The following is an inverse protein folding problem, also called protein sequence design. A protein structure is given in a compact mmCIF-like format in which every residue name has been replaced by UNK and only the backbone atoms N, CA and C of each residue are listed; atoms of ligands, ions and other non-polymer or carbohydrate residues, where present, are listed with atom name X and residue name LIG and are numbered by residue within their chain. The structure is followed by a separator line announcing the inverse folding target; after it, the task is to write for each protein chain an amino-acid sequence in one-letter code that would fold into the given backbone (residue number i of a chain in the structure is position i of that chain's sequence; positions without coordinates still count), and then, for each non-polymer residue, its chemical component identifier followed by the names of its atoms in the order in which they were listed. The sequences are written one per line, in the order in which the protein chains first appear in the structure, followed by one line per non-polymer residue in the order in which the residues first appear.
data_IF_169181599475
#
_entry.id   IF_169181599475
#
_cell.length_a   1.000
_cell.length_b   1.000
_cell.length_c   1.000
_cell.angle_alpha   90.00
_cell.angle_beta   90.00
_cell.angle_gamma   90.00
#
_symmetry.space_group_name_H-M   'P 1'
#
loop_
_entity.id
_entity.type
_entity.pdbx_description
1 polymer ?
#
# COMPACT_ATOMS: atom_id res chain seq x y z
N UNK A 1 -7.33 13.83 10.43
CA UNK A 1 -7.90 13.46 11.92
C UNK A 1 -9.49 13.19 11.86
N UNK A 2 -10.05 12.67 12.51
CA UNK A 2 -11.12 12.14 12.67
C UNK A 2 -11.84 12.07 14.05
N UNK A 3 -12.66 12.82 14.79
CA UNK A 3 -13.13 12.91 16.07
C UNK A 3 -14.47 12.05 16.11
N UNK A 4 -14.55 10.70 16.83
CA UNK A 4 -15.45 10.42 17.19
C UNK A 4 -16.18 11.02 18.23
N UNK A 5 -17.40 11.42 18.44
CA UNK A 5 -17.78 11.42 19.49
C UNK A 5 -19.25 10.45 19.93
N UNK A 6 -18.76 9.75 20.47
CA UNK A 6 -19.74 8.76 21.15
C UNK A 6 -21.01 9.76 22.10
N UNK A 7 -22.26 10.05 21.82
CA UNK A 7 -23.03 11.18 22.19
C UNK A 7 -23.52 10.22 23.68
N UNK A 8 -22.57 9.35 24.35
CA UNK A 8 -23.20 8.46 25.83
C UNK A 8 -21.98 7.80 26.22
N UNK A 9 -21.04 8.38 27.05
CA UNK A 9 -19.91 7.69 27.86
C UNK A 9 -19.85 8.26 29.02
N UNK A 10 -19.91 8.16 29.99
CA UNK A 10 -19.40 8.49 31.14
C UNK A 10 -18.08 8.34 31.67
N UNK A 11 -17.01 8.78 32.16
CA UNK A 11 -15.62 8.69 32.49
C UNK A 11 -14.78 7.42 31.89
N UNK A 12 -13.78 7.40 30.92
CA UNK A 12 -12.70 6.89 31.72
C UNK A 12 -11.53 7.66 30.05
N UNK A 13 -10.34 7.59 30.72
CA UNK A 13 -9.61 8.14 29.73
C UNK A 13 -8.74 7.13 29.24
N UNK A 14 -8.48 7.10 27.89
CA UNK A 14 -7.96 5.86 26.94
C UNK A 14 -6.67 6.39 26.43
N UNK A 15 -5.60 5.94 26.93
CA UNK A 15 -4.55 5.77 26.03
C UNK A 15 -3.83 4.57 25.40
N UNK A 16 -4.29 4.72 24.24
CA UNK A 16 -3.57 2.90 23.35
C UNK A 16 -4.62 2.83 21.82
N UNK A 17 -4.51 2.63 21.44
CA UNK A 17 -5.02 2.38 19.74
C UNK A 17 -6.88 2.33 19.45
N UNK A 18 -7.20 2.68 18.73
CA UNK A 18 -9.04 2.99 18.30
C UNK A 18 -9.62 1.53 18.70
N UNK A 19 -8.86 0.31 18.42
CA UNK A 19 -9.33 -0.85 19.13
C UNK A 19 -9.85 -0.98 20.16
N UNK A 20 -9.35 -0.28 21.32
CA UNK A 20 -9.37 -0.22 22.96
C UNK A 20 -10.44 0.76 23.43
N UNK A 21 -10.95 1.97 21.96
CA UNK A 21 -11.65 2.78 22.55
C UNK A 21 -13.06 2.06 22.90
N UNK A 22 -13.09 0.90 22.06
CA UNK A 22 -14.32 0.23 21.78
C UNK A 22 -14.60 -1.00 22.43
N UNK A 23 -14.00 -1.43 23.23
CA UNK A 23 -14.31 -3.06 23.31
C UNK A 23 -14.36 -3.52 25.24
N UNK A 24 -14.21 -2.06 25.96
CA UNK A 24 -14.17 -2.00 27.28
C UNK A 24 -15.80 -2.09 27.96
N UNK A 25 -16.63 -1.86 27.52
CA UNK A 25 -18.55 -2.22 28.43
C UNK A 25 -19.21 -2.98 27.32
N UNK A 26 -20.32 -3.91 28.23
CA UNK A 26 -21.18 -4.35 27.27
C UNK A 26 -21.92 -3.06 26.71
N UNK A 27 -21.93 -3.13 25.72
CA UNK A 27 -22.98 -1.96 25.18
C UNK A 27 -24.50 -2.30 25.12
N UNK A 28 -25.26 -2.09 25.97
CA UNK A 28 -26.58 -2.14 26.72
C UNK A 28 -27.27 -1.13 25.08
N UNK A 29 -27.67 -2.13 24.22
CA UNK A 29 -28.21 -1.63 23.24
C UNK A 29 -29.14 -0.43 23.47
N UNK A 30 -29.43 0.74 23.64
CA UNK A 30 -30.44 1.72 23.31
C UNK A 30 -30.79 1.89 22.11
N UNK A 31 -31.98 2.36 22.23
CA UNK A 31 -32.63 1.94 20.81
C UNK A 31 -32.30 3.77 20.24
N UNK A 32 -31.30 4.54 21.17
CA UNK A 32 -30.89 6.08 20.37
C UNK A 32 -30.63 5.86 18.90
N UNK A 33 -30.68 6.65 18.70
CA UNK A 33 -29.59 7.14 17.39
C UNK A 33 -28.48 7.39 17.64
N UNK A 34 -27.64 7.15 16.32
CA UNK A 34 -26.18 7.37 16.65
C UNK A 34 -25.38 7.91 15.50
N UNK A 35 -24.94 9.26 15.80
CA UNK A 35 -24.50 10.11 14.51
C UNK A 35 -23.23 10.07 14.42
N UNK A 36 -22.50 9.79 13.64
CA UNK A 36 -20.83 10.04 12.99
C UNK A 36 -21.22 10.94 12.64
N UNK A 37 -20.08 12.26 12.39
CA UNK A 37 -19.84 13.20 11.75
C UNK A 37 -18.22 13.40 11.35
N UNK A 38 -18.13 13.25 10.29
CA UNK A 38 -16.83 13.14 9.86
C UNK A 38 -16.25 14.55 9.47
N UNK A 39 -15.53 15.04 9.63
CA UNK A 39 -14.83 16.62 9.30
C UNK A 39 -13.70 16.16 8.39
N UNK A 40 -13.88 15.60 7.04
CA UNK A 40 -13.04 15.64 6.15
C UNK A 40 -11.68 16.73 5.86
N UNK A 41 -10.61 16.34 5.94
CA UNK A 41 -9.22 17.10 5.99
C UNK A 41 -9.38 18.07 6.99
N UNK A 42 -9.96 18.02 7.98
CA UNK A 42 -9.90 18.85 9.51
C UNK A 42 -8.76 18.42 10.00
N UNK A 43 -7.35 18.43 9.93
CA UNK A 43 -6.19 18.24 10.79
C UNK A 43 -6.31 18.42 12.00
N UNK A 44 -4.75 18.00 12.91
CA UNK A 44 -4.94 18.95 14.17
C UNK A 44 -3.43 19.49 13.64
N UNK A 45 -2.87 20.78 14.19
CA UNK A 45 -1.66 21.32 14.36
C UNK A 45 -1.87 22.10 15.51
N UNK A 46 -0.68 22.44 16.33
CA UNK A 46 -0.89 23.36 17.21
C UNK A 46 -0.82 24.78 16.77
N UNK A 47 0.31 24.99 16.37
CA UNK A 47 0.91 26.34 15.31
C UNK A 47 0.09 26.71 14.84
N UNK A 48 -0.42 28.21 14.79
CA UNK A 48 -1.38 28.70 13.79
C UNK A 48 -0.91 29.31 12.48
N UNK A 49 0.49 29.57 12.68
CA UNK A 49 1.02 29.79 10.88
C UNK A 49 0.39 29.11 10.14
N UNK A 50 0.15 29.41 8.61
CA UNK A 50 -0.99 28.97 7.53
C UNK A 50 -1.66 27.23 8.05
N UNK A 51 -2.29 27.83 9.52
CA UNK A 51 -3.89 27.09 9.94
C UNK A 51 -5.01 27.83 10.11
N UNK A 52 -5.60 27.46 9.18
CA UNK A 52 -6.66 28.21 8.48
C UNK A 52 -7.78 27.57 9.91
N UNK A 53 -7.49 26.46 10.65
CA UNK A 53 -8.65 25.83 11.55
C UNK A 53 -8.09 26.71 13.18
N UNK A 54 -6.82 26.80 13.06
CA UNK A 54 -6.52 27.32 14.76
C UNK A 54 -7.05 29.24 14.05
N UNK A 55 -6.79 29.60 13.38
CA UNK A 55 -6.66 30.71 12.89
C UNK A 55 -9.15 31.49 13.15
N UNK A 56 -9.40 30.38 12.35
CA UNK A 56 -11.20 30.87 12.34
C UNK A 56 -11.60 30.56 14.21
N UNK A 57 -12.20 31.73 14.07
CA UNK A 57 -13.42 31.63 15.03
C UNK A 57 -14.52 30.03 15.12
N UNK A 58 -14.20 29.46 16.00
CA UNK A 58 -14.76 28.48 15.69
C UNK A 58 -15.48 27.53 17.46
N UNK A 59 -16.33 28.31 17.47
CA UNK A 59 -16.68 28.09 19.39
C UNK A 59 -17.62 27.11 20.18
N UNK A 60 -18.00 26.13 18.45
CA UNK A 60 -18.65 24.90 18.91
C UNK A 60 -17.42 24.23 18.95
N UNK A 61 -16.86 23.97 17.83
CA UNK A 61 -15.75 23.16 17.85
C UNK A 61 -14.39 22.97 19.27
N UNK A 62 -14.53 24.46 19.83
CA UNK A 62 -13.52 24.85 20.91
C UNK A 62 -14.32 24.22 22.17
N UNK A 63 -15.50 24.22 22.20
CA UNK A 63 -16.15 24.18 23.66
C UNK A 63 -16.36 22.52 23.50
N UNK A 64 -16.41 21.86 22.13
CA UNK A 64 -16.69 20.36 22.14
C UNK A 64 -15.20 19.53 22.61
N UNK A 65 -13.93 20.20 21.64
CA UNK A 65 -13.08 19.67 22.89
C UNK A 65 -12.01 19.95 23.87
N UNK A 66 -12.44 21.07 24.24
CA UNK A 66 -12.55 21.40 25.66
C UNK A 66 -13.28 20.88 26.82
N UNK A 67 -14.74 20.75 26.47
CA UNK A 67 -15.45 20.07 27.82
C UNK A 67 -16.04 18.49 27.10
N UNK A 68 -15.82 17.54 25.76
CA UNK A 68 -15.99 16.58 25.47
C UNK A 68 -14.57 15.29 25.50
N UNK A 69 -14.49 14.15 26.21
CA UNK A 69 -13.80 13.44 25.60
C UNK A 69 -13.40 13.07 23.99
N UNK A 70 -12.60 13.76 23.83
CA UNK A 70 -11.69 13.17 22.42
C UNK A 70 -10.38 12.26 22.41
N UNK A 71 -9.65 12.29 21.63
CA UNK A 71 -8.24 11.96 20.89
C UNK A 71 -8.00 11.80 19.94
N UNK A 72 -6.66 12.62 19.43
CA UNK A 72 -5.49 12.23 18.56
C UNK A 72 -5.52 10.85 17.63
N UNK A 73 -5.90 10.97 16.49
CA UNK A 73 -5.69 9.52 15.65
C UNK A 73 -4.72 9.74 14.61
N UNK A 74 -4.08 8.62 14.34
CA UNK A 74 -2.97 9.12 13.14
C UNK A 74 -3.77 9.27 11.64
N UNK A 75 -3.43 9.93 10.58
CA UNK A 75 -4.29 9.70 9.65
C UNK A 75 -3.10 9.36 8.55
N UNK A 76 -2.38 8.78 8.37
CA UNK A 76 -1.17 8.68 7.79
C UNK A 76 -0.24 7.42 8.03
N UNK A 77 0.45 6.96 7.09
CA UNK A 77 1.56 5.80 7.05
C UNK A 77 0.67 4.01 7.41
N UNK A 78 1.65 3.68 7.91
CA UNK A 78 1.11 2.00 8.32
C UNK A 78 -0.13 2.35 8.97
N UNK A 79 -0.10 3.28 9.90
CA UNK A 79 -1.40 3.37 11.12
C UNK A 79 -2.98 3.25 10.09
N UNK A 80 -2.87 3.76 8.65
CA UNK A 80 -4.32 3.81 7.82
C UNK A 80 -3.68 2.66 6.45
N UNK A 81 -3.38 2.06 6.76
CA UNK A 81 -2.76 0.94 5.95
C UNK A 81 -1.79 1.47 4.53
N UNK A 82 -1.11 2.19 4.63
CA UNK A 82 -0.42 3.08 3.50
C UNK A 82 1.01 3.04 4.07
N UNK A 83 2.13 2.62 2.77
CA UNK A 83 3.62 2.80 3.68
C UNK A 83 3.93 3.91 4.07
N UNK A 84 5.13 3.92 4.94
CA UNK A 84 5.65 4.55 6.03
C UNK A 84 5.79 5.75 5.41
N UNK A 85 5.55 7.31 5.83
CA UNK A 85 5.71 8.08 5.83
C UNK A 85 4.61 9.14 4.83
N UNK A 86 3.92 8.04 3.73
CA UNK A 86 2.25 8.44 3.26
C UNK A 86 1.95 9.17 3.56
N UNK A 87 1.02 10.51 2.92
CA UNK A 87 0.01 11.04 3.79
C UNK A 87 -0.90 10.13 3.50
N UNK A 88 -2.05 10.41 4.17
CA UNK A 88 -3.62 9.88 4.26
C UNK A 88 -4.46 10.65 3.29
N UNK A 89 -5.03 10.19 3.08
CA UNK A 89 -6.26 10.44 2.10
C UNK A 89 -7.56 10.10 2.76
N UNK A 90 -8.47 10.76 2.23
CA UNK A 90 -10.27 10.82 2.44
C UNK A 90 -10.69 8.89 2.30
N UNK A 91 -9.86 8.71 0.61
CA UNK A 91 -10.70 7.66 0.71
C UNK A 91 -10.04 6.16 2.04
N UNK A 92 -8.46 5.81 1.93
CA UNK A 92 -8.38 5.40 3.14
C UNK A 92 -9.06 5.51 4.42
N UNK A 93 -8.96 7.10 4.75
CA UNK A 93 -9.02 7.38 5.85
C UNK A 93 -10.95 6.91 6.45
N UNK A 94 -11.38 6.74 5.09
CA UNK A 94 -12.99 6.04 5.29
C UNK A 94 -13.62 4.92 5.11
N UNK A 95 -12.40 4.05 4.44
CA UNK A 95 -12.30 2.28 4.46
C UNK A 95 -11.85 2.02 5.69
N UNK A 96 -10.65 2.68 6.46
CA UNK A 96 -10.79 2.08 7.60
C UNK A 96 -11.77 2.27 8.92
N UNK A 97 -12.34 3.38 8.68
CA UNK A 97 -13.62 3.61 9.68
C UNK A 97 -14.91 3.23 9.58
N UNK A 98 -15.38 2.44 7.93
CA UNK A 98 -16.42 1.53 7.95
C UNK A 98 -16.11 -0.07 8.26
N UNK A 99 -14.43 -0.02 8.12
CA UNK A 99 -14.32 -1.50 8.14
C UNK A 99 -14.39 -2.05 9.69
N UNK A 100 -14.05 -0.85 10.87
CA UNK A 100 -13.68 -0.65 11.94
C UNK A 100 -12.37 -1.17 11.69
N UNK A 101 -11.14 -1.32 11.10
CA UNK A 101 -9.90 -1.95 11.07
C UNK A 101 -9.18 -1.48 10.25
N UNK A 102 -7.79 -1.35 10.69
CA UNK A 102 -6.74 -0.90 9.40
C UNK A 102 -6.87 -1.61 8.13
N UNK A 103 -7.07 -1.20 7.15
CA UNK A 103 -7.05 -1.84 6.04
C UNK A 103 -5.61 -1.39 4.92
N UNK A 104 -4.97 -2.73 5.13
CA UNK A 104 -3.60 -2.58 4.07
C UNK A 104 -4.03 -1.80 2.79
N UNK A 105 -3.66 -1.29 2.41
CA UNK A 105 -3.20 -1.33 0.52
C UNK A 105 -2.63 -2.35 0.02
N UNK A 106 -2.96 -2.32 -1.18
CA UNK A 106 -2.50 -3.44 -2.20
C UNK A 106 -0.65 -3.59 -1.60
N UNK A 107 -0.40 -2.53 -1.90
CA UNK A 107 1.20 -2.21 -1.61
C UNK A 107 1.53 -2.79 -0.65
N UNK A 108 1.20 -2.65 1.03
CA UNK A 108 1.55 -2.52 1.90
C UNK A 108 1.49 -3.92 2.05
N UNK A 109 -0.03 -4.14 1.87
CA UNK A 109 -0.39 -5.41 1.89
C UNK A 109 0.52 -6.81 1.51
N UNK A 110 0.88 -6.51 0.25
CA UNK A 110 1.99 -7.61 -0.18
C UNK A 110 3.39 -7.68 0.32
N UNK A 111 3.64 -5.85 0.65
CA UNK A 111 5.24 -5.77 1.92
C UNK A 111 5.10 -6.95 2.54
N UNK A 112 4.14 -6.25 3.56
CA UNK A 112 3.58 -6.37 5.08
C UNK A 112 3.64 -8.62 4.92
N UNK A 113 3.30 -9.36 3.61
CA UNK A 113 3.08 -10.77 3.19
C UNK A 113 4.20 -11.44 3.15
N UNK A 114 5.51 -10.52 2.61
CA UNK A 114 6.73 -10.66 2.20
C UNK A 114 7.31 -10.65 3.77
N UNK A 115 6.95 -9.80 4.18
CA UNK A 115 8.07 -10.01 5.43
C UNK A 115 7.26 -10.60 6.39
N UNK A 116 6.09 -11.57 6.83
CA UNK A 116 5.78 -12.00 7.58
C UNK A 116 6.13 -13.76 6.89
N UNK A 117 6.05 -13.38 5.40
CA UNK A 117 6.67 -15.10 5.30
C UNK A 117 5.55 -15.54 4.37
N UNK A 118 4.38 -14.54 4.30
CA UNK A 118 3.04 -15.22 4.08
C UNK A 118 3.01 -15.25 2.28
N UNK A 119 3.97 -14.26 1.98
CA UNK A 119 4.04 -14.58 0.50
C UNK A 119 4.40 -15.58 -0.15
N UNK A 120 5.32 -16.52 0.60
CA UNK A 120 5.92 -17.55 0.46
C UNK A 120 5.16 -18.63 -0.13
N UNK A 121 3.88 -18.39 1.03
CA UNK A 121 2.85 -19.69 0.85
C UNK A 121 1.88 -19.62 -0.07
N UNK A 122 2.19 -18.31 -0.47
CA UNK A 122 0.49 -18.02 -1.90
C UNK A 122 0.16 -19.01 -2.59
N UNK A 123 -0.76 -19.57 -2.86
CA UNK A 123 -1.37 -20.95 -3.69
C UNK A 123 -1.24 -20.96 -4.86
N UNK A 124 -1.31 -19.90 -5.27
CA UNK A 124 -1.22 -19.15 -6.71
C UNK A 124 -0.45 -19.77 -7.26
N UNK A 125 0.55 -18.51 -6.96
CA UNK A 125 2.22 -18.61 -7.23
C UNK A 125 2.82 -20.11 -7.04
N UNK A 126 2.45 -20.47 -6.12
CA UNK A 126 2.99 -22.05 -5.60
C UNK A 126 2.79 -22.91 -6.28
N UNK A 127 1.63 -23.10 -7.35
CA UNK A 127 1.26 -24.05 -8.08
C UNK A 127 1.65 -23.75 -9.44
N UNK A 128 2.21 -22.47 -9.81
CA UNK A 128 2.82 -21.98 -11.20
C UNK A 128 3.94 -22.48 -10.99
N UNK A 129 5.08 -22.24 -10.10
CA UNK A 129 5.99 -22.42 -9.50
C UNK A 129 6.51 -24.02 -9.42
N UNK A 130 5.41 -24.62 -9.11
CA UNK A 130 5.81 -26.44 -9.10
C UNK A 130 5.18 -27.04 -10.10
N UNK A 131 4.78 -26.14 -10.98
CA UNK A 131 4.88 -27.08 -12.26
C UNK A 131 5.98 -26.71 -13.24
N UNK A 132 6.33 -25.13 -13.04
CA UNK A 132 7.24 -24.84 -13.78
C UNK A 132 8.77 -25.89 -13.33
N UNK A 133 9.06 -26.12 -11.64
CA UNK A 133 10.42 -26.58 -11.81
C UNK A 133 10.15 -28.12 -11.75
N UNK A 134 9.00 -28.92 -11.95
CA UNK A 134 9.03 -30.03 -12.39
C UNK A 134 9.15 -30.22 -13.94
N UNK A 135 8.34 -29.15 -14.66
CA UNK A 135 9.10 -29.19 -16.25
C UNK A 135 10.27 -29.05 -16.74
N UNK A 136 10.95 -29.08 -15.62
CA UNK A 136 12.73 -28.17 -15.93
C UNK A 136 12.34 -27.06 -16.65
N UNK A 137 11.39 -26.06 -17.09
CA UNK A 137 11.32 -25.07 -17.60
C UNK A 137 11.87 -23.62 -17.14
N UNK A 138 11.42 -22.70 -17.49
CA UNK A 138 12.22 -21.01 -16.87
C UNK A 138 11.01 -20.59 -16.58
N UNK A 139 11.18 -19.40 -15.41
CA UNK A 139 9.68 -19.06 -14.89
C UNK A 139 10.21 -17.63 -16.01
N UNK A 140 8.84 -17.10 -16.25
CA UNK A 140 9.05 -15.79 -16.53
C UNK A 140 8.20 -14.99 -15.76
N UNK A 141 8.86 -13.68 -15.45
CA UNK A 141 8.25 -12.16 -14.87
C UNK A 141 7.73 -11.19 -15.05
N UNK A 142 7.12 -10.32 -15.34
CA UNK A 142 6.60 -9.56 -16.51
C UNK A 142 6.13 -8.31 -15.09
N UNK A 143 6.91 -7.15 -15.19
CA UNK A 143 5.97 -5.69 -14.39
C UNK A 143 6.97 -4.68 -14.45
N UNK A 144 6.49 -3.84 -13.75
CA UNK A 144 6.94 -2.42 -13.65
C UNK A 144 8.02 -2.85 -12.38
N UNK A 145 9.45 -2.23 -13.19
CA UNK A 145 10.49 -2.64 -12.19
C UNK A 145 10.72 -1.18 -12.38
N UNK A 146 10.29 -0.56 -10.64
CA UNK A 146 10.65 0.58 -10.27
C UNK A 146 10.52 0.75 -8.53
N UNK A 147 11.16 1.58 -7.80
CA UNK A 147 10.98 1.82 -6.42
C UNK A 147 9.78 2.57 -6.13
N UNK A 148 9.21 2.81 -7.11
CA UNK A 148 7.77 3.73 -6.57
C UNK A 148 6.36 3.95 -6.11
N UNK A 149 6.24 2.45 -6.38
CA UNK A 149 5.51 1.41 -5.34
C UNK A 149 3.76 2.03 -6.03
N UNK A 150 3.80 2.34 -7.30
CA UNK A 150 2.81 2.70 -7.73
C UNK A 150 1.85 1.44 -8.09
N UNK A 151 2.21 0.94 -9.06
CA UNK A 151 1.56 -0.09 -9.66
C UNK A 151 2.24 -1.47 -9.57
N UNK A 152 3.64 -1.03 -9.06
CA UNK A 152 4.60 -2.11 -8.66
C UNK A 152 5.96 -1.97 -7.87
N UNK A 153 6.24 -2.83 -7.31
CA UNK A 153 7.74 -2.27 -6.46
C UNK A 153 8.65 -3.57 -7.27
N UNK A 154 9.97 -2.95 -6.59
CA UNK A 154 10.68 -4.09 -7.25
C UNK A 154 11.38 -5.07 -5.94
N UNK A 155 10.87 -4.52 -5.23
CA UNK A 155 11.11 -5.38 -3.96
C UNK A 155 10.60 -6.59 -4.09
N UNK A 156 8.98 -6.65 -4.60
CA UNK A 156 7.96 -7.28 -4.76
C UNK A 156 8.07 -8.15 -5.86
N UNK A 157 8.74 -8.05 -7.13
CA UNK A 157 9.81 -8.87 -7.78
C UNK A 157 10.85 -9.65 -7.47
N UNK A 158 11.58 -8.91 -6.65
CA UNK A 158 12.79 -10.07 -6.02
C UNK A 158 12.16 -10.90 -5.01
N UNK A 159 11.35 -10.42 -4.50
CA UNK A 159 10.59 -11.84 -3.44
C UNK A 159 10.02 -13.04 -4.53
N UNK A 160 9.41 -12.80 -5.56
CA UNK A 160 9.15 -13.46 -6.63
C UNK A 160 9.93 -14.19 -7.19
N UNK A 161 10.70 -13.64 -7.27
CA UNK A 161 12.78 -14.61 -7.75
C UNK A 161 12.71 -15.38 -6.71
N UNK A 162 13.17 -15.10 -5.48
CA UNK A 162 13.59 -15.76 -4.39
C UNK A 162 12.76 -16.60 -4.35
N UNK A 163 11.16 -16.40 -4.60
CA UNK A 163 10.28 -17.56 -4.39
C UNK A 163 10.22 -18.63 -5.05
N UNK A 164 11.14 -18.68 -6.33
CA UNK A 164 10.92 -19.31 -7.54
C UNK A 164 12.56 -20.48 -7.27
N UNK A 165 13.15 -19.51 -6.65
CA UNK A 165 14.78 -19.96 -6.16
C UNK A 165 14.58 -21.10 -5.29
N UNK A 166 13.43 -21.18 -4.42
CA UNK A 166 13.36 -22.05 -2.94
C UNK A 166 12.56 -22.74 -3.17
N UNK A 167 12.04 -23.19 -4.51
CA UNK A 167 11.46 -23.95 -5.25
C UNK A 167 11.94 -24.92 -5.91
N UNK A 168 13.26 -24.55 -6.37
CA UNK A 168 14.05 -25.12 -7.46
C UNK A 168 14.28 -25.21 -8.61
N UNK A 169 13.32 -24.22 -9.24
CA UNK A 169 13.64 -23.16 -10.48
C UNK A 169 14.95 -22.48 -10.76
N UNK A 170 15.85 -23.21 -11.59
CA UNK A 170 16.84 -22.52 -12.24
C UNK A 170 16.98 -21.45 -12.74
N UNK A 171 15.86 -21.40 -13.74
CA UNK A 171 15.74 -20.51 -14.63
C UNK A 171 14.99 -19.40 -14.57
N UNK A 172 14.76 -17.85 -14.43
CA UNK A 172 14.17 -16.96 -13.96
C UNK A 172 14.86 -15.80 -14.87
N UNK A 173 13.64 -15.48 -15.72
CA UNK A 173 13.48 -14.17 -16.47
C UNK A 173 12.56 -13.11 -16.43
N UNK A 174 13.19 -11.35 -16.33
CA UNK A 174 12.41 -10.94 -16.22
C UNK A 174 12.62 -9.66 -17.37
N UNK A 175 11.33 -9.75 -18.00
CA UNK A 175 10.43 -9.17 -18.92
C UNK A 175 10.12 -7.38 -17.83
N UNK A 176 11.80 -6.52 -18.04
CA UNK A 176 11.21 -5.36 -17.07
C UNK A 176 10.11 -4.37 -18.17
N UNK A 177 9.16 -3.37 -17.69
CA UNK A 177 8.86 -2.42 -17.97
C UNK A 177 9.36 -1.11 -16.94
N UNK A 178 9.80 -0.44 -17.53
CA UNK A 178 10.48 0.73 -17.20
C UNK A 178 9.51 2.01 -16.87
N UNK A 179 9.70 2.49 -15.35
CA UNK A 179 9.00 3.74 -15.06
C UNK A 179 9.38 4.82 -15.51
N UNK A 180 9.69 6.01 -15.09
CA UNK A 180 10.31 7.40 -14.88
C UNK A 180 8.63 8.65 -15.40
N UNK A 181 7.75 7.67 -14.78
CA UNK A 181 6.26 8.37 -14.48
C UNK A 181 6.55 8.55 -12.98
N UNK A 182 6.17 7.83 -12.14
CA UNK A 182 5.83 7.70 -11.12
C UNK A 182 7.88 7.67 -10.27
N UNK A 183 8.25 7.70 -10.79
CA UNK A 183 10.10 8.28 -10.44
C UNK A 183 10.75 8.89 -11.53
N UNK A 184 11.83 9.58 -11.05
CA UNK A 184 12.71 10.54 -12.50
C UNK A 184 12.54 9.78 -13.65
N UNK A 185 12.79 10.85 -14.60
CA UNK A 185 12.62 10.01 -15.83
C UNK A 185 13.74 9.04 -16.71
N UNK A 186 14.72 9.19 -15.89
CA UNK A 186 15.98 8.66 -15.89
C UNK A 186 16.80 8.02 -15.18
N UNK A 187 15.84 7.49 -14.25
CA UNK A 187 16.59 6.76 -12.99
C UNK A 187 16.38 5.37 -12.79
N UNK A 188 16.18 4.46 -14.30
CA UNK A 188 15.81 2.74 -14.23
C UNK A 188 17.11 2.51 -13.91
N UNK A 189 18.21 2.74 -14.14
CA UNK A 189 19.48 2.45 -14.27
C UNK A 189 20.20 1.55 -13.20
N UNK A 190 19.99 2.17 -12.11
CA UNK A 190 19.89 1.39 -10.79
C UNK A 190 18.79 0.11 -10.17
N UNK A 191 17.94 0.38 -10.99
CA UNK A 191 16.93 -0.90 -10.49
C UNK A 191 17.28 -1.80 -11.94
N UNK A 192 17.48 -1.45 -12.85
CA UNK A 192 18.19 -2.61 -13.76
C UNK A 192 19.64 -3.34 -13.37
N UNK A 193 20.26 -2.56 -12.74
CA UNK A 193 21.59 -2.96 -12.42
C UNK A 193 21.21 -4.23 -10.85
N UNK A 194 20.49 -3.37 -10.03
CA UNK A 194 20.11 -4.74 -8.40
C UNK A 194 19.53 -5.67 -8.89
N UNK A 195 18.61 -5.74 -10.04
CA UNK A 195 17.77 -6.83 -10.32
C UNK A 195 18.49 -7.71 -11.16
N UNK A 196 19.40 -7.52 -11.91
CA UNK A 196 20.04 -8.31 -12.76
C UNK A 196 21.06 -8.92 -11.53
N UNK A 197 21.80 -8.05 -10.97
CA UNK A 197 22.50 -8.70 -9.79
C UNK A 197 21.59 -9.52 -9.15
N UNK A 198 20.70 -9.45 -8.93
CA UNK A 198 20.06 -10.18 -7.39
C UNK A 198 19.59 -11.52 -8.44
N UNK A 199 19.32 -11.54 -9.53
CA UNK A 199 18.87 -12.50 -10.55
C UNK A 199 20.03 -13.36 -10.85
N UNK A 200 21.35 -12.67 -11.19
CA UNK A 200 22.32 -13.80 -11.39
C UNK A 200 22.96 -14.25 -10.27
N UNK A 201 22.15 -13.77 -8.89
CA UNK A 201 23.38 -14.42 -7.65
C UNK A 201 22.17 -15.91 -6.98
N UNK A 202 21.04 -15.90 -7.72
CA UNK A 202 20.51 -17.01 -7.40
C UNK A 202 20.64 -18.17 -8.27
N UNK A 203 20.84 -18.19 -9.50
CA UNK A 203 21.07 -18.91 -10.58
C UNK A 203 21.08 -18.23 -12.05
N UNK A 204 20.65 -19.33 -12.94
CA UNK A 204 20.87 -18.98 -14.45
C UNK A 204 19.64 -17.97 -14.31
N UNK A 205 19.75 -16.75 -15.67
CA UNK A 205 18.31 -16.13 -15.86
C UNK A 205 19.28 -14.35 -15.99
N UNK A 206 18.01 -13.86 -15.98
CA UNK A 206 18.31 -12.28 -16.31
C UNK A 206 17.60 -11.35 -16.43
N UNK A 207 17.72 -10.29 -16.64
CA UNK A 207 16.47 -8.63 -17.69
C UNK A 207 16.18 -9.74 -19.29
N UNK A 208 15.44 -10.34 -19.23
CA UNK A 208 15.33 -10.70 -21.13
C UNK A 208 15.11 -9.60 -21.91
N UNK A 209 13.85 -8.91 -21.35
CA UNK A 209 13.36 -7.60 -22.21
C UNK A 209 13.11 -5.96 -21.02
N UNK A 210 13.48 -5.31 -22.15
CA UNK A 210 13.51 -4.02 -20.98
C UNK A 210 12.47 -3.09 -22.19
N UNK A 211 11.42 -2.38 -22.02
CA UNK A 211 10.38 -1.63 -21.89
C UNK A 211 10.21 -0.47 -21.81
N UNK A 212 10.05 0.95 -21.87
CA UNK A 212 9.31 1.55 -20.89
C UNK A 212 7.55 1.68 -20.93
N UNK A 213 7.25 2.10 -20.06
CA UNK A 213 6.03 2.39 -19.72
C UNK A 213 5.00 2.68 -20.83
N UNK A 214 5.54 3.68 -21.17
CA UNK A 214 4.63 4.32 -22.48
C UNK A 214 4.43 3.50 -23.69
N UNK A 215 5.33 2.63 -23.92
CA UNK A 215 4.99 1.47 -24.69
C UNK A 215 3.77 0.16 -24.00
N UNK A 216 4.31 -0.06 -23.28
CA UNK A 216 3.94 -1.84 -22.33
C UNK A 216 2.89 -1.28 -21.54
N UNK A 217 2.63 -0.37 -20.95
CA UNK A 217 1.07 0.47 -20.30
C UNK A 217 0.77 1.39 -20.67
N UNK A 218 0.61 1.38 -22.44
CA UNK A 218 -0.62 2.49 -23.07
C UNK A 218 -1.88 2.10 -22.23
N UNK A 219 -3.01 3.61 -21.61
CA UNK A 219 -3.83 3.38 -21.59
C UNK A 219 -5.36 4.32 -21.94
N UNK A 220 -4.91 4.80 -23.56
CA UNK A 220 -5.11 5.67 -24.01
C UNK A 220 -5.79 4.87 -25.02
N UNK A 221 -5.92 3.67 -25.16
CA UNK A 221 -6.19 2.66 -26.34
C UNK A 221 -5.67 2.93 -27.67
N UNK A 222 -3.83 2.90 -28.07
CA UNK A 222 -3.32 3.62 -28.61
C UNK A 222 -2.01 2.45 -28.90
N UNK A 223 -3.09 1.03 -29.87
CA UNK A 223 -2.41 0.09 -30.05
C UNK A 223 -1.21 0.24 -30.52
N UNK A 224 -0.67 1.37 -31.88
CA UNK A 224 0.63 1.41 -32.10
C UNK A 224 1.29 1.59 -31.36
N UNK A 225 1.19 1.67 -29.75
CA UNK A 225 2.06 1.75 -29.04
C UNK A 225 2.16 0.54 -28.05
N UNK A 226 1.02 -0.08 -28.08
CA UNK A 226 1.11 -1.48 -27.16
C UNK A 226 1.60 -2.33 -28.19
N UNK A 227 1.45 -2.20 -29.50
CA UNK A 227 2.11 -3.51 -30.25
C UNK A 227 3.47 -3.75 -30.69
N UNK A 228 4.57 -2.77 -30.58
CA UNK A 228 5.89 -3.40 -30.16
C UNK A 228 6.32 -3.88 -29.00
N UNK A 229 5.59 -3.56 -27.74
CA UNK A 229 5.86 -4.37 -26.54
C UNK A 229 5.27 -5.61 -26.53
N UNK A 230 4.29 -6.00 -27.22
CA UNK A 230 3.62 -7.01 -27.50
C UNK A 230 4.56 -8.36 -28.53
N UNK A 231 5.10 -7.73 -29.47
CA UNK A 231 5.70 -8.10 -30.63
C UNK A 231 7.19 -8.30 -29.72
N UNK A 232 7.48 -7.86 -29.02
CA UNK A 232 8.95 -7.83 -28.51
C UNK A 232 8.75 -9.29 -27.42
N UNK A 233 7.58 -9.30 -26.78
CA UNK A 233 7.54 -10.64 -25.62
C UNK A 233 7.08 -11.75 -26.22
N UNK A 234 6.19 -11.88 -27.33
CA UNK A 234 5.46 -12.77 -28.11
C UNK A 234 6.17 -13.10 -29.49
#
# INVERSE_FOLDING_TARGET
MVIIYPLLFNQYAVTGNILNCFLSQPVMMSNSPTALIILDGWGHRTDPEDNAIAQAATPVWDELVSTRPNCLISGSGLDVGLPPGQMGNSEVGHMNLGAGRVIHQDFTRISKSIDDGEFFDNTALSQVMAGTAQSGKALHLLGLLSPGGVHSHEEHIKAAVDMARSRGISRVYLHAFLDGRDVPPRSARTSIDSMQAHISAGGEGGIASVVGRYFAMDRDNRWERVQPAYEMIV
#
